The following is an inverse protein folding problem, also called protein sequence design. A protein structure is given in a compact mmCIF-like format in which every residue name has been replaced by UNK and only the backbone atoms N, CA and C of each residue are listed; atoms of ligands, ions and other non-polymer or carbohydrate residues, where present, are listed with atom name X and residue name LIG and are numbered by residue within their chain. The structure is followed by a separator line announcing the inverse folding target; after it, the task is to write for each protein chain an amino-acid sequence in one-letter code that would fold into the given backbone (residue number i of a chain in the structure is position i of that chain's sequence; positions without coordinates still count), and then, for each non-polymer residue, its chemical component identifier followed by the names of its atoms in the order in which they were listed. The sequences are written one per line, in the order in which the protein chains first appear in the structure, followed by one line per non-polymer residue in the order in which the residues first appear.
data_IF_008292598987
#
_entry.id   IF_008292598987
#
_cell.length_a   1.000
_cell.length_b   1.000
_cell.length_c   1.000
_cell.angle_alpha   90.00
_cell.angle_beta   90.00
_cell.angle_gamma   90.00
#
_symmetry.space_group_name_H-M   'P 1'
#
loop_
_entity.id
_entity.type
_entity.pdbx_description
1 polymer ?
#
# COMPACT_ATOMS: atom_id res chain seq x y z
N UNK A 1 7.18 1.20 -13.13
CA UNK A 1 7.80 2.45 -11.99
C UNK A 1 8.83 1.66 -11.72
N UNK A 2 9.88 2.17 -11.93
CA UNK A 2 11.34 1.72 -10.93
C UNK A 2 11.89 3.36 -10.71
N UNK A 3 11.34 2.98 -9.06
CA UNK A 3 11.98 3.93 -7.70
C UNK A 3 12.09 3.25 -7.36
N UNK A 4 12.44 3.89 -5.49
CA UNK A 4 12.55 3.73 -4.41
C UNK A 4 11.57 4.24 -3.34
N UNK A 5 11.57 3.83 -2.17
CA UNK A 5 10.50 4.10 -1.06
C UNK A 5 11.59 5.73 -0.53
N UNK A 6 10.92 6.54 -0.42
CA UNK A 6 11.91 8.08 0.10
C UNK A 6 11.10 8.08 1.59
N UNK A 7 9.75 7.74 1.60
CA UNK A 7 9.14 7.47 2.82
C UNK A 7 8.83 6.23 3.46
N UNK A 8 8.47 5.67 4.54
CA UNK A 8 7.77 4.52 5.35
C UNK A 8 7.09 5.00 6.35
N UNK A 9 5.82 4.46 6.53
CA UNK A 9 5.04 3.95 7.72
C UNK A 9 5.21 2.80 8.96
N UNK A 10 5.50 3.62 9.81
CA UNK A 10 5.92 2.62 11.11
C UNK A 10 4.83 1.94 11.37
N UNK A 11 5.11 0.24 11.36
CA UNK A 11 3.42 -0.84 11.60
C UNK A 11 3.92 -1.22 12.92
N UNK A 12 5.15 -1.47 13.52
CA UNK A 12 5.53 -1.76 14.57
C UNK A 12 7.36 -1.59 15.02
N UNK A 13 7.32 -1.34 16.28
CA UNK A 13 8.67 -0.96 17.11
C UNK A 13 9.54 -2.22 17.79
N UNK A 14 10.38 -2.72 17.48
CA UNK A 14 11.02 -3.78 18.01
C UNK A 14 12.01 -3.42 18.62
N UNK A 15 12.28 -2.65 19.97
CA UNK A 15 13.67 -1.83 20.78
C UNK A 15 14.40 -2.84 20.69
N UNK A 16 14.04 -4.08 21.25
CA UNK A 16 14.74 -5.70 21.47
C UNK A 16 15.07 -5.99 20.46
N UNK A 17 14.51 -5.84 19.35
CA UNK A 17 14.52 -6.48 17.81
C UNK A 17 13.61 -7.68 18.15
N UNK A 18 14.00 -8.63 17.21
CA UNK A 18 12.69 -9.88 17.42
C UNK A 18 13.45 -10.81 18.46
N UNK A 19 12.56 -11.80 19.11
CA UNK A 19 13.15 -12.91 19.93
C UNK A 19 14.01 -13.97 19.44
N UNK A 20 13.57 -14.07 18.44
CA UNK A 20 14.51 -15.26 18.05
C UNK A 20 15.76 -14.78 17.53
N UNK A 21 16.31 -13.77 17.06
CA UNK A 21 17.34 -13.20 16.98
C UNK A 21 18.76 -13.20 18.11
N UNK A 22 20.32 -13.81 17.87
CA UNK A 22 20.60 -13.41 18.99
C UNK A 22 21.29 -11.78 19.31
N UNK A 23 21.55 -11.04 18.10
CA UNK A 23 21.75 -9.83 18.14
C UNK A 23 20.52 -8.80 18.28
N UNK A 24 20.88 -7.44 19.56
CA UNK A 24 19.44 -7.17 19.85
C UNK A 24 19.88 -5.87 19.11
N UNK A 25 19.13 -6.45 17.70
CA UNK A 25 18.80 -4.37 16.92
C UNK A 25 18.03 -3.58 17.17
N UNK A 26 17.59 -2.51 17.08
CA UNK A 26 16.36 -1.71 17.66
C UNK A 26 15.80 -2.12 15.79
N UNK A 27 14.98 -2.63 16.01
CA UNK A 27 14.03 -3.11 14.35
C UNK A 27 12.74 -1.84 14.52
N UNK A 28 12.38 -1.58 13.22
CA UNK A 28 11.33 -1.40 13.02
C UNK A 28 10.52 -2.25 11.46
N UNK A 29 9.39 -2.44 11.96
CA UNK A 29 8.78 -2.70 10.39
C UNK A 29 7.86 -1.43 10.14
N UNK A 30 7.47 -1.52 8.70
CA UNK A 30 6.70 -0.78 7.56
C UNK A 30 6.68 -0.94 6.61
N UNK A 31 5.90 0.17 6.09
CA UNK A 31 5.80 0.32 4.48
C UNK A 31 6.07 1.14 3.84
N UNK A 32 6.50 0.88 2.82
CA UNK A 32 6.96 2.42 1.79
C UNK A 32 5.32 3.12 1.25
N UNK A 33 5.69 4.51 1.24
CA UNK A 33 4.37 5.55 1.41
C UNK A 33 3.76 5.08 -0.21
N UNK A 34 5.41 4.86 -0.89
CA UNK A 34 4.95 5.08 -2.66
C UNK A 34 4.64 3.58 -3.51
N UNK A 35 5.37 2.65 -2.97
CA UNK A 35 5.19 1.44 -3.92
C UNK A 35 4.35 0.10 -2.74
N UNK A 36 4.15 0.83 -1.38
CA UNK A 36 3.69 -0.29 -0.76
C UNK A 36 4.71 -1.27 -0.31
N UNK A 37 5.54 -1.28 -0.10
CA UNK A 37 7.18 -2.15 0.01
C UNK A 37 6.80 -2.25 1.43
N UNK A 38 6.63 -3.48 1.90
CA UNK A 38 7.11 -3.97 3.26
C UNK A 38 8.43 -3.77 3.53
N UNK A 39 9.28 -3.12 4.25
CA UNK A 39 10.67 -3.09 4.80
C UNK A 39 10.81 -3.51 6.57
N UNK A 40 11.80 -3.77 6.71
CA UNK A 40 12.34 -3.77 8.06
C UNK A 40 13.54 -3.36 7.90
N UNK A 41 13.60 -2.01 9.07
CA UNK A 41 14.66 -1.30 8.99
C UNK A 41 15.35 -1.06 10.16
N UNK A 42 16.56 -0.57 10.24
CA UNK A 42 17.10 -0.66 11.49
C UNK A 42 17.34 0.95 12.19
N UNK A 43 16.90 1.40 13.26
CA UNK A 43 16.60 2.96 14.20
C UNK A 43 17.91 2.90 14.51
N UNK A 44 18.34 4.38 14.38
CA UNK A 44 19.65 4.63 15.28
C UNK A 44 18.94 4.52 16.73
N UNK A 45 20.46 4.82 16.92
CA UNK A 45 20.42 4.26 18.87
C UNK A 45 19.78 5.47 19.55
N UNK A 46 18.99 5.42 20.54
CA UNK A 46 17.74 5.95 21.17
C UNK A 46 16.73 6.51 20.94
N UNK A 47 16.98 6.38 19.30
CA UNK A 47 15.57 6.80 18.48
C UNK A 47 14.55 5.99 19.01
N UNK A 48 12.97 6.24 19.59
CA UNK A 48 11.99 5.47 19.67
C UNK A 48 11.12 6.06 18.28
N UNK A 49 10.31 4.81 18.31
CA UNK A 49 9.75 5.33 16.50
C UNK A 49 7.93 4.87 17.32
N UNK A 50 7.03 5.53 16.93
CA UNK A 50 5.11 5.10 16.83
C UNK A 50 4.74 4.65 16.15
N UNK A 51 3.74 3.87 16.09
CA UNK A 51 2.67 3.46 14.48
C UNK A 51 2.27 4.31 14.03
N UNK A 52 1.94 4.36 12.99
CA UNK A 52 2.01 5.55 11.57
C UNK A 52 2.46 6.28 11.84
N UNK A 53 3.89 6.61 12.14
CA UNK A 53 4.86 7.63 12.32
C UNK A 53 5.36 7.56 10.62
N UNK A 54 5.25 8.45 10.05
CA UNK A 54 6.17 8.84 8.37
C UNK A 54 7.08 9.11 8.98
N UNK A 55 8.20 8.19 8.58
CA UNK A 55 9.87 8.44 8.54
C UNK A 55 10.49 8.54 7.58
N UNK A 56 11.59 9.28 6.91
CA UNK A 56 11.98 9.22 6.01
C UNK A 56 13.28 7.78 5.80
N UNK A 57 13.52 7.69 4.94
CA UNK A 57 14.15 6.16 4.21
C UNK A 57 15.11 6.56 2.66
N UNK A 58 15.32 7.82 2.19
CA UNK A 58 15.24 8.05 1.15
C UNK A 58 17.13 7.86 1.32
N UNK A 59 17.71 8.58 0.30
CA UNK A 59 18.97 8.13 0.14
C UNK A 59 19.98 9.79 0.86
N UNK A 60 19.43 10.29 0.92
CA UNK A 60 19.75 11.88 2.35
C UNK A 60 20.23 11.14 3.14
N UNK A 61 20.65 12.11 4.44
CA UNK A 61 20.41 12.10 5.66
C UNK A 61 19.32 11.88 5.87
N UNK A 62 19.29 10.58 6.70
CA UNK A 62 18.00 10.27 7.62
C UNK A 62 17.93 10.82 9.35
N UNK A 63 16.66 11.03 9.74
CA UNK A 63 16.88 11.30 10.92
C UNK A 63 16.71 10.79 11.87
N UNK A 64 15.78 9.10 11.91
CA UNK A 64 15.60 8.29 12.54
C UNK A 64 15.77 7.21 12.28
N UNK A 65 16.55 6.70 10.75
CA UNK A 65 16.82 5.62 10.36
C UNK A 65 18.16 5.78 9.99
N UNK A 66 18.86 4.43 10.71
CA UNK A 66 20.20 3.95 10.12
C UNK A 66 20.53 3.38 8.94
N UNK A 67 19.90 2.34 8.44
CA UNK A 67 19.59 1.82 7.02
C UNK A 67 18.15 0.86 7.07
N UNK A 68 18.06 0.99 5.92
CA UNK A 68 17.07 -0.77 5.19
C UNK A 68 17.57 -1.74 5.49
N UNK A 69 17.11 -2.82 6.48
CA UNK A 69 17.73 -3.75 6.81
C UNK A 69 17.28 -4.78 5.55
N UNK A 70 16.07 -5.24 5.18
CA UNK A 70 15.51 -5.95 4.09
C UNK A 70 14.19 -5.75 3.62
N UNK A 71 14.05 -6.00 2.52
CA UNK A 71 12.45 -6.24 1.87
C UNK A 71 12.15 -7.43 2.91
N UNK A 72 10.54 -7.46 3.16
CA UNK A 72 9.88 -8.17 3.71
C UNK A 72 8.92 -8.81 3.20
N UNK A 73 8.27 -9.39 3.24
CA UNK A 73 6.98 -10.46 2.64
C UNK A 73 5.91 -9.99 3.91
N UNK A 74 4.63 -10.72 3.34
CA UNK A 74 3.03 -10.56 4.29
C UNK A 74 3.10 -11.65 5.45
N UNK A 75 4.30 -12.48 5.21
CA UNK A 75 4.28 -13.24 6.57
C UNK A 75 5.82 -13.47 6.93
N UNK A 76 6.36 -12.41 6.72
CA UNK A 76 7.22 -11.98 8.04
C UNK A 76 6.95 -10.94 8.87
N UNK A 77 5.57 -10.34 8.60
CA UNK A 77 5.45 -9.27 9.51
C UNK A 77 5.15 -9.90 10.91
N UNK A 78 5.24 -9.23 11.78
CA UNK A 78 4.66 -9.75 13.01
C UNK A 78 3.50 -9.46 13.41
N UNK A 79 2.25 -9.61 14.40
CA UNK A 79 1.25 -10.08 14.77
C UNK A 79 0.60 -8.37 14.84
N UNK A 80 1.28 -7.83 15.26
CA UNK A 80 1.21 -5.90 15.37
C UNK A 80 1.23 -5.43 14.67
N UNK A 81 2.41 -5.97 12.93
CA UNK A 81 2.19 -4.91 11.91
C UNK A 81 1.31 -5.34 11.25
N UNK A 82 0.79 -6.46 11.39
CA UNK A 82 0.02 -7.27 10.77
C UNK A 82 -1.79 -6.31 10.93
N UNK A 83 -2.04 -6.22 12.26
CA UNK A 83 -2.80 -5.21 12.89
C UNK A 83 -2.98 -3.82 12.72
N UNK A 84 -1.93 -3.38 12.52
CA UNK A 84 -1.77 -1.76 11.84
C UNK A 84 -2.11 -1.76 10.51
N UNK A 85 -1.60 -2.86 9.53
CA UNK A 85 -1.39 -2.82 7.65
C UNK A 85 -2.63 -1.90 7.43
N UNK A 86 -3.60 -2.93 8.00
CA UNK A 86 -5.00 -1.95 7.52
C UNK A 86 -5.14 -0.50 7.48
N UNK A 87 -5.04 0.12 8.27
CA UNK A 87 -5.13 1.10 8.96
C UNK A 87 -3.59 2.44 8.33
N UNK A 88 -3.20 1.80 8.18
CA UNK A 88 -1.74 2.51 7.58
C UNK A 88 -2.05 2.12 5.81
N UNK A 89 -2.24 0.74 5.37
CA UNK A 89 -2.99 1.32 4.06
C UNK A 89 -4.06 2.11 3.47
N UNK A 90 -4.47 2.36 4.29
CA UNK A 90 -5.50 3.25 4.24
C UNK A 90 -5.32 5.15 4.50
N UNK A 91 -4.34 5.31 5.42
CA UNK A 91 -3.62 6.69 5.30
C UNK A 91 -3.10 6.78 4.50
N UNK A 92 -2.02 5.69 3.67
CA UNK A 92 -1.36 5.92 2.50
C UNK A 92 -2.30 6.23 1.11
N UNK A 93 -3.04 5.51 0.84
CA UNK A 93 -4.36 5.73 -0.20
C UNK A 93 -5.12 7.17 0.25
N UNK A 94 -5.82 7.52 1.31
CA UNK A 94 -5.93 8.90 1.15
C UNK A 94 -4.83 9.96 0.99
N UNK A 95 -3.94 9.56 1.55
CA UNK A 95 -2.35 10.84 1.01
C UNK A 95 -2.73 10.55 -0.68
N UNK A 96 -2.66 10.15 -0.97
CA UNK A 96 -2.53 9.08 -2.44
C UNK A 96 -3.55 9.21 -3.53
N UNK A 97 -4.91 10.09 -2.70
CA UNK A 97 -6.20 10.49 -3.73
C UNK A 97 -5.74 10.21 -4.49
N UNK A 98 -5.04 11.34 -5.71
CA UNK A 98 -4.92 11.59 -7.02
C UNK A 98 -4.17 10.65 -7.88
N UNK A 99 -3.41 9.29 -6.87
CA UNK A 99 -2.62 8.58 -8.04
C UNK A 99 -4.22 7.28 -8.58
N UNK A 100 -4.45 7.15 -7.48
CA UNK A 100 -5.93 6.63 -7.09
C UNK A 100 -6.99 6.51 -7.90
N UNK A 101 -7.24 7.75 -7.90
CA UNK A 101 -8.22 8.45 -8.67
C UNK A 101 -7.77 8.40 -10.48
N UNK A 102 -6.54 8.96 -10.72
CA UNK A 102 -6.07 8.53 -11.59
C UNK A 102 -6.19 7.15 -12.49
N UNK A 103 -5.87 6.28 -11.52
CA UNK A 103 -6.32 5.05 -11.72
C UNK A 103 -7.64 4.87 -12.59
N UNK A 104 -8.66 5.00 -11.78
CA UNK A 104 -10.16 4.63 -12.12
C UNK A 104 -10.38 5.17 -13.86
N UNK A 105 -9.79 6.57 -13.82
CA UNK A 105 -9.53 7.25 -15.02
C UNK A 105 -9.16 6.39 -15.98
N UNK A 106 -8.35 5.88 -16.03
CA UNK A 106 -6.82 5.30 -16.74
C UNK A 106 -6.84 4.09 -17.16
N UNK A 107 -7.31 3.45 -16.74
CA UNK A 107 -7.42 1.79 -16.43
C UNK A 107 -7.80 1.31 -17.69
N UNK A 108 -7.44 0.03 -18.10
CA UNK A 108 -7.83 -0.33 -19.36
C UNK A 108 -7.94 -2.00 -19.32
N UNK A 109 -8.65 -2.75 -20.21
CA UNK A 109 -8.91 -4.20 -20.51
C UNK A 109 -7.71 -4.91 -20.20
N UNK A 110 -7.21 -6.04 -19.76
CA UNK A 110 -5.78 -6.82 -19.39
C UNK A 110 -6.37 -7.80 -20.47
N UNK A 111 -7.59 -8.18 -20.80
CA UNK A 111 -7.67 -9.19 -22.09
C UNK A 111 -9.70 -8.62 -22.14
N UNK A 112 -9.65 -9.44 -23.43
CA UNK A 112 -11.19 -9.75 -24.24
C UNK A 112 -12.23 -9.52 -23.18
N UNK A 113 -11.56 -10.63 -22.15
CA UNK A 113 -13.02 -10.76 -20.91
C UNK A 113 -12.67 -10.12 -19.67
N UNK A 114 -11.58 -9.52 -19.31
CA UNK A 114 -11.21 -8.96 -17.95
C UNK A 114 -10.88 -7.39 -18.12
N UNK A 115 -11.50 -6.43 -17.02
CA UNK A 115 -11.05 -5.26 -16.91
C UNK A 115 -10.04 -5.13 -16.09
N UNK A 116 -9.49 -4.34 -15.87
CA UNK A 116 -8.43 -4.08 -14.15
C UNK A 116 -9.20 -3.62 -13.22
N UNK A 117 -10.49 -2.85 -13.47
CA UNK A 117 -11.68 -2.38 -12.64
C UNK A 117 -12.14 -3.74 -11.86
N UNK A 118 -12.30 -4.94 -12.98
CA UNK A 118 -12.84 -6.01 -11.99
C UNK A 118 -11.67 -6.75 -11.26
N UNK A 119 -10.59 -6.57 -11.03
CA UNK A 119 -9.80 -6.56 -10.25
C UNK A 119 -9.74 -6.34 -8.94
N UNK A 120 -10.63 -5.16 -9.02
CA UNK A 120 -11.13 -4.14 -7.24
C UNK A 120 -11.95 -5.36 -7.06
N UNK A 121 -11.91 -5.65 -5.46
CA UNK A 121 -12.84 -6.88 -5.10
C UNK A 121 -13.97 -5.64 -4.79
N UNK A 122 -14.91 -6.73 -4.96
CA UNK A 122 -16.17 -5.25 -4.96
C UNK A 122 -16.95 -4.74 -6.12
N UNK A 123 -15.92 -4.86 -7.09
CA UNK A 123 -16.57 -4.51 -8.98
C UNK A 123 -16.89 -5.40 -9.58
N UNK A 124 -18.19 -5.41 -10.39
CA UNK A 124 -19.00 -6.54 -10.89
C UNK A 124 -18.82 -5.67 -12.73
N UNK A 125 -19.65 -6.65 -13.39
CA UNK A 125 -19.76 -6.15 -14.68
C UNK A 125 -20.68 -4.72 -14.73
N UNK A 126 -21.73 -4.66 -13.21
CA UNK A 126 -22.14 -3.41 -13.27
C UNK A 126 -21.62 -2.18 -13.41
N UNK A 127 -21.04 -2.38 -11.75
CA UNK A 127 -19.75 -1.03 -11.33
C UNK A 127 -18.88 -0.93 -12.82
N UNK A 128 -18.58 -1.96 -13.21
CA UNK A 128 -17.67 -1.49 -14.52
C UNK A 128 -18.32 -1.07 -15.22
N UNK A 129 -19.10 -1.30 -16.17
CA UNK A 129 -19.98 -0.48 -17.48
C UNK A 129 -20.60 1.30 -16.60
N UNK A 130 -20.65 1.53 -15.65
CA UNK A 130 -21.21 2.59 -14.69
C UNK A 130 -19.60 3.14 -14.74
N UNK A 131 -18.56 3.11 -14.15
CA UNK A 131 -17.50 3.60 -13.87
C UNK A 131 -16.85 4.02 -15.46
N UNK A 132 -17.03 3.26 -16.51
CA UNK A 132 -16.40 3.65 -18.05
C UNK A 132 -17.78 4.28 -18.53
N UNK A 133 -18.90 4.32 -18.17
CA UNK A 133 -19.61 5.77 -18.49
C UNK A 133 -19.45 6.76 -18.30
N UNK A 134 -18.79 6.82 -16.99
CA UNK A 134 -19.32 7.91 -16.46
C UNK A 134 -17.62 8.75 -16.47
N UNK A 135 -16.24 7.88 -16.44
CA UNK A 135 -15.42 8.70 -17.00
C UNK A 135 -15.18 9.22 -18.23
N UNK A 136 -15.19 8.35 -19.06
CA UNK A 136 -15.99 9.15 -20.31
C UNK A 136 -16.72 10.30 -20.71
N UNK A 137 -17.71 10.90 -20.13
CA UNK A 137 -18.72 12.26 -20.02
C UNK A 137 -17.85 13.01 -18.97
N UNK A 138 -16.65 12.80 -17.56
CA UNK A 138 -16.19 13.73 -17.03
C UNK A 138 -15.02 12.73 -16.41
N UNK A 139 -13.68 12.93 -16.27
CA UNK A 139 -13.02 12.32 -15.43
C UNK A 139 -13.24 12.44 -14.07
N UNK A 140 -12.94 11.76 -13.09
CA UNK A 140 -12.93 11.80 -12.09
C UNK A 140 -12.49 12.77 -11.45
N UNK A 141 -12.25 13.40 -10.23
CA UNK A 141 -11.46 14.07 -9.49
C UNK A 141 -11.39 13.84 -8.30
N UNK A 142 -11.68 13.04 -7.99
CA UNK A 142 -11.83 12.65 -6.24
C UNK A 142 -12.18 11.26 -6.07
N UNK A 143 -12.26 10.46 -4.67
CA UNK A 143 -12.79 9.56 -4.08
C UNK A 143 -14.34 9.74 -3.90
N UNK A 144 -14.83 10.87 -3.56
CA UNK A 144 -15.71 11.35 -3.68
C UNK A 144 -16.75 11.79 -4.73
N UNK A 145 -15.95 12.27 -5.85
CA UNK A 145 -17.25 12.71 -7.59
C UNK A 145 -17.24 10.88 -7.60
N UNK A 146 -16.25 10.20 -7.94
CA UNK A 146 -16.37 8.64 -8.04
C UNK A 146 -17.04 8.28 -7.59
N UNK A 147 -17.91 8.33 -5.67
CA UNK A 147 -18.82 7.84 -5.23
C UNK A 147 -20.02 8.51 -5.31
N UNK A 148 -20.02 9.14 -5.84
CA UNK A 148 -21.40 10.62 -5.75
C UNK A 148 -21.56 10.07 -7.69
N UNK A 149 -21.18 9.71 -8.54
CA UNK A 149 -21.38 9.16 -9.78
C UNK A 149 -21.55 8.19 -10.29
N UNK A 150 -21.37 6.82 -9.54
CA UNK A 150 -21.36 5.80 -9.56
C UNK A 150 -22.26 5.16 -8.14
N UNK A 151 -23.58 4.58 -8.62
CA UNK A 151 -24.35 4.16 -7.98
C UNK A 151 -24.02 2.65 -7.41
N UNK A 152 -24.34 2.96 -5.91
CA UNK A 152 -24.41 1.48 -5.35
C UNK A 152 -22.78 0.83 -4.73
N UNK A 153 -22.09 2.06 -5.60
CA UNK A 153 -20.51 1.86 -5.22
C UNK A 153 -19.96 1.42 -4.06
N UNK A 154 -19.36 0.38 -3.32
CA UNK A 154 -18.51 0.58 -2.23
C UNK A 154 -17.71 1.31 -1.98
N UNK A 155 -16.98 2.14 -1.13
CA UNK A 155 -16.24 3.03 -0.34
C UNK A 155 -15.22 2.84 -1.16
N UNK A 156 -14.86 3.95 -2.36
CA UNK A 156 -13.85 4.22 -3.36
C UNK A 156 -12.12 3.14 -2.51
N UNK A 157 -12.22 4.20 -1.39
CA UNK A 157 -11.29 4.09 -0.80
C UNK A 157 -11.33 2.90 0.03
N UNK A 158 -12.19 2.04 0.60
CA UNK A 158 -11.81 0.34 0.80
C UNK A 158 -11.66 -0.24 -0.22
N UNK A 159 -12.14 -0.30 -1.63
CA UNK A 159 -11.71 -1.05 -2.52
C UNK A 159 -10.19 -1.11 -2.87
N UNK A 160 -10.25 0.17 -2.89
CA UNK A 160 -8.25 0.08 -2.97
C UNK A 160 -7.43 -0.41 -1.82
N UNK A 161 -7.95 -0.33 -0.56
CA UNK A 161 -7.21 -0.41 0.67
C UNK A 161 -7.24 -2.06 0.80
N UNK A 162 -8.62 -3.06 -0.10
CA UNK A 162 -7.90 -4.05 0.33
C UNK A 162 -7.84 -4.84 -0.85
N UNK A 163 -7.81 -4.44 -2.17
CA UNK A 163 -7.01 -4.50 -3.17
C UNK A 163 -5.55 -4.78 -3.14
N UNK A 164 -5.09 -3.61 -2.17
CA UNK A 164 -3.54 -3.61 -1.90
C UNK A 164 -3.10 -4.85 -0.75
N UNK A 165 -4.19 -4.98 0.28
CA UNK A 165 -3.89 -6.12 0.98
C UNK A 165 -3.78 -7.31 0.65
N UNK A 166 -4.58 -7.72 -0.68
CA UNK A 166 -4.90 -8.64 -1.53
C UNK A 166 -3.24 -9.16 -1.77
N UNK A 167 -2.84 -7.84 -2.68
CA UNK A 167 -1.79 -7.84 -3.03
C UNK A 167 -0.44 -8.45 -2.55
N UNK A 168 -0.70 -7.70 -1.10
CA UNK A 168 0.48 -8.06 -0.58
C UNK A 168 0.96 -9.57 0.37
N UNK A 169 -0.27 -10.18 0.40
CA UNK A 169 -0.62 -11.52 0.77
C UNK A 169 -0.18 -12.25 -0.35
N UNK A 170 0.42 -11.74 -1.86
CA UNK A 170 0.67 -12.48 -2.90
C UNK A 170 0.01 -13.09 -3.29
N UNK A 171 -1.43 -13.92 -3.06
CA UNK A 171 -2.31 -14.54 -3.90
C UNK A 171 -3.28 -14.30 -4.72
N UNK A 172 -2.76 -13.16 -5.76
CA UNK A 172 -2.99 -12.76 -6.76
C UNK A 172 -2.09 -12.98 -8.35
N UNK A 173 -3.07 -12.88 -9.11
CA UNK A 173 -2.65 -13.53 -10.88
C UNK A 173 -1.67 -11.68 -11.11
N UNK A 174 -2.78 -10.84 -10.90
CA UNK A 174 -2.24 -9.48 -11.57
C UNK A 174 -2.28 -8.80 -10.28
N UNK A 175 -1.31 -8.07 -10.06
CA UNK A 175 -0.82 -6.52 -9.49
C UNK A 175 -1.47 -5.58 -9.87
N UNK A 176 -1.94 -4.25 -9.47
CA UNK A 176 -2.34 -3.35 -9.78
C UNK A 176 -1.05 -2.10 -9.06
N UNK A 177 -1.01 -2.18 -7.25
CA UNK A 177 -1.01 -0.97 -7.08
C UNK A 177 0.78 -1.73 -6.60
N UNK A 178 0.86 -2.95 -5.58
CA UNK A 178 1.66 -3.29 -5.29
C UNK A 178 2.76 -3.85 -5.77
N UNK A 179 4.46 -3.55 -5.75
CA UNK A 179 5.76 -4.14 -7.19
C UNK A 179 5.34 -5.82 -6.00
N UNK A 180 5.10 -7.23 -6.41
CA UNK A 180 5.61 -8.10 -5.81
C UNK A 180 6.80 -8.51 -5.74
N UNK A 181 7.18 -9.19 -4.29
CA UNK A 181 8.59 -9.52 -3.66
C UNK A 181 8.93 -11.25 -3.49
N UNK A 182 9.13 -11.55 -5.08
CA UNK A 182 9.36 -12.90 -5.22
C UNK A 182 11.41 -12.88 -4.66
N UNK A 183 11.02 -13.57 -3.08
CA UNK A 183 12.49 -13.94 -2.66
C UNK A 183 12.71 -14.99 -3.99
N UNK A 184 14.49 -14.72 -4.46
CA UNK A 184 15.26 -15.37 -5.33
C UNK A 184 15.30 -16.99 -4.86
#
# INVERSE_FOLDING_TARGET
MTGYEEYFYVLDFLPEGKSVMRTREVLAQGMGSSFFTLLEVVAKEGVTLMSYQKVYIGKDERKEISHIKRRITYGDLTTSSKAELPAVVKKIVLEREKDFVHFFNVCSPISMRLHQLELLPGIGKKHLEHILDQRQKKPFESFEDLRSRVPLLTDPIALVTQKVQEELQGNVKHYLFVKPYIQP
#
